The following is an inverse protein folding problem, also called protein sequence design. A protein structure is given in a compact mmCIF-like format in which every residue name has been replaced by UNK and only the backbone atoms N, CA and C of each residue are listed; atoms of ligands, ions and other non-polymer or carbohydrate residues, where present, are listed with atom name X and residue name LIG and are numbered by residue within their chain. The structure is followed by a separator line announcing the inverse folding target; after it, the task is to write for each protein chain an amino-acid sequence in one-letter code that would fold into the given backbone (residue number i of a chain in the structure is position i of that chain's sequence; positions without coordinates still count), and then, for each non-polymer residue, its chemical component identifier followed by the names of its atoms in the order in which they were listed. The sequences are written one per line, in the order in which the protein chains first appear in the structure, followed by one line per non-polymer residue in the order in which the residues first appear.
data_IF_147576740320
#
_entry.id   IF_147576740320
#
_cell.length_a   1.000
_cell.length_b   1.000
_cell.length_c   1.000
_cell.angle_alpha   90.00
_cell.angle_beta   90.00
_cell.angle_gamma   90.00
#
_symmetry.space_group_name_H-M   'P 1'
#
loop_
_entity.id
_entity.type
_entity.pdbx_description
1 polymer ?
#
# COMPACT_ATOMS: atom_id res chain seq x y z
N UNK A 1 7.58 12.84 -23.64
CA UNK A 1 8.20 12.03 -22.15
C UNK A 1 6.70 12.13 -21.48
N UNK A 2 7.02 10.99 -21.03
CA UNK A 2 5.64 10.19 -20.19
C UNK A 2 5.99 10.92 -18.49
N UNK A 3 5.00 10.83 -17.40
CA UNK A 3 5.07 11.35 -16.22
C UNK A 3 3.67 10.37 -15.45
N UNK A 4 4.45 9.72 -14.53
CA UNK A 4 4.02 8.76 -13.72
C UNK A 4 3.91 9.34 -12.32
N UNK A 5 3.05 9.05 -11.40
CA UNK A 5 2.97 9.01 -9.79
C UNK A 5 3.54 7.72 -9.74
N UNK A 6 4.80 7.31 -9.25
CA UNK A 6 4.86 5.67 -9.07
C UNK A 6 4.79 5.71 -7.51
N UNK A 7 3.92 4.87 -7.08
CA UNK A 7 3.32 5.11 -6.10
C UNK A 7 2.74 3.70 -4.92
N UNK A 8 2.99 3.36 -4.41
CA UNK A 8 2.73 2.68 -2.87
C UNK A 8 2.19 3.33 -2.01
N UNK A 9 0.72 3.62 -2.44
CA UNK A 9 -0.62 4.32 -1.01
C UNK A 9 -0.66 5.68 -1.51
N UNK A 10 -1.64 6.30 -2.52
CA UNK A 10 -2.47 7.59 -2.14
C UNK A 10 -3.61 8.47 -1.04
N UNK A 11 -4.12 8.67 -0.83
CA UNK A 11 -4.96 9.94 -0.23
C UNK A 11 -6.04 9.60 1.06
N UNK A 12 -6.15 9.72 2.52
CA UNK A 12 -7.05 10.92 3.11
C UNK A 12 -6.31 11.90 4.11
N UNK A 13 -7.57 12.66 4.94
CA UNK A 13 -7.35 13.70 5.96
C UNK A 13 -7.68 12.87 7.11
N UNK A 14 -7.36 12.72 8.37
CA UNK A 14 -7.77 12.05 9.13
C UNK A 14 -8.33 12.96 10.10
N UNK A 15 -9.72 12.51 10.99
CA UNK A 15 -10.12 13.09 12.52
C UNK A 15 -9.13 11.88 13.29
N UNK A 16 -9.01 12.39 14.65
CA UNK A 16 -8.57 11.42 15.03
C UNK A 16 -8.86 9.87 15.74
N UNK A 17 -8.34 8.86 15.57
CA UNK A 17 -8.97 7.55 15.44
C UNK A 17 -9.17 6.97 14.18
N UNK A 18 -9.36 7.38 13.09
CA UNK A 18 -10.17 6.36 11.66
C UNK A 18 -8.72 6.76 11.22
N UNK A 19 -8.31 5.63 10.33
CA UNK A 19 -7.50 5.55 9.12
C UNK A 19 -8.26 5.90 7.91
N UNK A 20 -7.54 6.28 6.98
CA UNK A 20 -7.91 6.68 5.54
C UNK A 20 -7.05 5.63 4.76
N UNK A 21 -7.59 5.24 4.11
CA UNK A 21 -7.02 4.42 2.25
C UNK A 21 -6.22 5.18 1.67
N UNK A 22 -4.88 4.90 1.14
CA UNK A 22 -4.36 5.98 0.37
C UNK A 22 -4.02 5.52 -1.51
N UNK A 23 -5.43 6.06 -1.71
CA UNK A 23 -5.50 6.15 -3.18
C UNK A 23 -5.91 7.56 -3.59
N UNK A 24 -5.14 7.89 -4.97
CA UNK A 24 -6.05 9.10 -6.17
C UNK A 24 -6.17 8.37 -7.60
N UNK A 25 -7.37 8.55 -7.99
CA UNK A 25 -7.86 8.95 -9.03
C UNK A 25 -7.69 10.10 -9.73
N UNK A 26 -6.68 9.80 -11.03
CA UNK A 26 -6.24 10.96 -11.92
C UNK A 26 -7.89 11.41 -12.77
N UNK A 27 -7.97 12.42 -12.55
CA UNK A 27 -8.63 13.70 -13.56
C UNK A 27 -10.50 13.71 -12.39
N UNK A 28 -10.51 13.53 -11.58
CA UNK A 28 -11.47 13.82 -10.35
C UNK A 28 -11.96 15.06 -10.03
N UNK A 29 -11.26 16.58 -10.77
CA UNK A 29 -11.59 17.80 -10.20
C UNK A 29 -11.53 18.79 -11.08
N UNK A 30 -12.15 18.07 -12.66
CA UNK A 30 -12.23 19.23 -13.90
C UNK A 30 -10.79 19.67 -14.39
N UNK A 31 -10.15 19.01 -13.72
CA UNK A 31 -8.37 18.95 -14.40
C UNK A 31 -8.63 17.82 -15.50
N UNK A 32 -8.70 18.35 -16.59
CA UNK A 32 -8.23 16.95 -17.66
C UNK A 32 -7.32 16.55 -16.95
N UNK A 33 -6.38 15.43 -17.08
CA UNK A 33 -5.23 15.01 -16.80
C UNK A 33 -4.53 15.63 -18.02
N UNK A 34 -3.83 16.72 -18.25
CA UNK A 34 -3.18 17.07 -19.40
C UNK A 34 -2.10 15.85 -19.32
N UNK A 35 -2.28 14.47 -19.53
CA UNK A 35 -1.30 13.62 -19.30
C UNK A 35 -2.35 13.02 -21.10
N UNK A 36 -1.43 13.61 -22.34
CA UNK A 36 -1.90 13.07 -23.04
C UNK A 36 -1.10 11.62 -23.98
N UNK A 37 -0.67 11.18 -22.80
CA UNK A 37 -0.32 10.10 -22.76
C UNK A 37 -1.38 8.66 -22.15
N UNK A 38 -0.64 7.20 -22.82
CA UNK A 38 -1.16 6.09 -21.89
C UNK A 38 -1.01 6.11 -20.53
N UNK A 39 -1.88 5.82 -19.19
CA UNK A 39 -1.48 5.19 -18.54
C UNK A 39 -0.20 4.27 -18.24
N UNK A 40 0.72 4.26 -17.22
CA UNK A 40 1.21 3.06 -16.85
C UNK A 40 0.86 1.83 -16.40
N UNK A 41 1.45 0.46 -17.24
CA UNK A 41 1.06 -0.63 -16.96
C UNK A 41 2.29 -0.92 -16.17
N UNK A 42 1.60 -1.11 -14.88
CA UNK A 42 2.66 -1.71 -14.10
C UNK A 42 3.83 -2.88 -13.90
N UNK A 43 3.47 -3.57 -15.04
CA UNK A 43 4.09 -5.22 -15.49
C UNK A 43 5.20 -4.56 -16.29
N UNK A 44 4.51 -3.95 -17.34
CA UNK A 44 5.89 -3.37 -18.53
C UNK A 44 6.03 -1.89 -18.62
N UNK A 45 5.39 -1.26 -18.04
CA UNK A 45 5.82 0.28 -17.30
C UNK A 45 6.81 0.37 -16.55
N UNK A 46 6.40 0.15 -15.28
CA UNK A 46 6.99 0.88 -14.15
C UNK A 46 7.65 -0.56 -13.50
N UNK A 47 7.86 -1.85 -13.41
CA UNK A 47 8.48 -2.49 -12.74
C UNK A 47 9.77 -2.75 -13.50
N UNK A 48 10.42 -2.78 -14.53
CA UNK A 48 11.28 -2.88 -15.25
C UNK A 48 12.12 -1.54 -15.28
N UNK A 49 11.83 -0.12 -15.07
CA UNK A 49 12.31 1.09 -14.32
C UNK A 49 13.11 0.47 -13.05
N UNK A 50 13.03 -0.27 -12.25
CA UNK A 50 13.11 -0.49 -11.00
C UNK A 50 14.22 -1.40 -10.75
N UNK A 51 14.56 -1.76 -12.04
CA UNK A 51 15.13 -3.39 -12.44
C UNK A 51 14.37 -5.03 -12.32
N UNK A 52 13.76 -4.90 -11.94
CA UNK A 52 12.79 -6.04 -11.91
C UNK A 52 12.19 -6.97 -13.15
N UNK A 53 12.65 -8.17 -13.08
CA UNK A 53 12.65 -9.35 -14.11
C UNK A 53 11.51 -9.07 -14.36
N UNK A 54 10.34 -9.02 -14.99
CA UNK A 54 9.32 -9.36 -14.74
C UNK A 54 8.84 -10.62 -16.43
N UNK A 55 9.87 -10.90 -16.69
CA UNK A 55 10.15 -11.91 -17.34
C UNK A 55 9.81 -13.50 -16.50
N UNK A 56 10.63 -13.21 -15.43
CA UNK A 56 10.53 -14.26 -14.25
C UNK A 56 8.95 -14.61 -13.50
N UNK A 57 8.30 -15.16 -13.73
CA UNK A 57 7.01 -15.58 -13.43
C UNK A 57 7.02 -16.24 -11.54
N UNK A 58 8.37 -16.86 -11.20
CA UNK A 58 8.31 -17.30 -10.01
C UNK A 58 9.02 -16.36 -8.80
N UNK A 59 8.94 -14.83 -9.27
CA UNK A 59 9.11 -13.70 -8.24
C UNK A 59 8.07 -14.09 -7.05
N UNK A 60 8.72 -14.08 -6.07
CA UNK A 60 8.20 -13.90 -4.81
C UNK A 60 7.47 -15.88 -4.34
N UNK A 61 8.11 -16.81 -4.80
CA UNK A 61 7.90 -17.98 -5.18
C UNK A 61 7.78 -18.29 -3.55
N UNK A 62 7.45 -18.90 -2.07
CA UNK A 62 7.49 -19.04 -1.21
C UNK A 62 7.20 -17.96 -0.26
N UNK A 63 7.24 -16.90 -0.60
CA UNK A 63 6.56 -15.47 -0.06
C UNK A 63 5.19 -15.15 0.72
N UNK A 64 5.16 -14.69 1.65
CA UNK A 64 3.65 -14.33 1.87
C UNK A 64 3.51 -13.02 2.12
N UNK A 65 2.81 -12.33 1.38
CA UNK A 65 2.07 -11.15 1.76
C UNK A 65 0.76 -10.64 2.25
N UNK A 66 0.58 -10.17 3.35
CA UNK A 66 -0.36 -9.83 4.47
C UNK A 66 -0.43 -8.16 3.58
N UNK A 67 -2.13 -8.13 3.49
CA UNK A 67 -1.96 -6.73 2.72
C UNK A 67 -3.81 -6.29 3.97
N UNK A 68 -3.68 -4.98 4.97
CA UNK A 68 -4.73 -5.08 5.34
C UNK A 68 -5.44 -3.80 4.67
N UNK A 69 -7.00 -3.87 4.53
CA UNK A 69 -7.81 -3.48 4.30
C UNK A 69 -9.12 -2.92 5.15
N UNK A 70 -9.86 -1.80 5.24
CA UNK A 70 -10.77 -1.76 5.73
C UNK A 70 -12.20 -1.88 5.23
N UNK A 71 -12.85 -2.94 5.96
CA UNK A 71 -14.46 -3.26 5.06
C UNK A 71 -14.01 -4.17 3.88
N UNK A 72 -15.14 -4.30 3.52
CA UNK A 72 -15.36 -5.85 2.99
C UNK A 72 -14.91 -6.31 1.88
N UNK A 73 -14.59 -5.23 0.73
CA UNK A 73 -13.96 -5.71 -0.61
C UNK A 73 -14.40 -6.69 -1.11
N UNK A 74 -15.67 -7.17 -1.33
CA UNK A 74 -16.44 -8.01 -1.80
C UNK A 74 -16.01 -9.15 -3.56
N UNK A 75 -15.13 -7.48 -4.17
CA UNK A 75 -14.96 -7.95 -5.59
C UNK A 75 -13.25 -8.23 -5.60
N UNK A 76 -13.13 -8.28 -4.56
CA UNK A 76 -11.39 -8.46 -4.77
C UNK A 76 -10.81 -9.65 -5.49
N UNK A 77 -11.38 -10.80 -5.52
CA UNK A 77 -10.65 -12.12 -5.99
C UNK A 77 -11.07 -11.77 -7.64
N UNK A 78 -12.58 -11.25 -7.95
CA UNK A 78 -12.51 -11.20 -9.21
C UNK A 78 -12.22 -9.95 -10.17
N UNK A 79 -11.61 -8.93 -9.45
CA UNK A 79 -10.75 -7.88 -9.59
C UNK A 79 -9.48 -8.44 -10.06
N UNK A 80 -8.57 -9.13 -8.42
CA UNK A 80 -7.52 -9.67 -9.13
C UNK A 80 -7.19 -10.07 -10.16
N UNK A 81 -8.63 -11.10 -10.28
CA UNK A 81 -8.32 -12.21 -11.13
C UNK A 81 -8.12 -11.52 -12.84
N UNK A 82 -9.50 -10.37 -12.94
CA UNK A 82 -9.56 -9.69 -14.17
C UNK A 82 -7.94 -8.80 -14.56
N UNK A 83 -8.13 -8.13 -13.43
CA UNK A 83 -5.90 -7.72 -13.45
C UNK A 83 -5.25 -8.65 -14.48
N UNK A 84 -5.19 -9.77 -13.37
CA UNK A 84 -4.18 -10.25 -13.26
C UNK A 84 -3.84 -11.25 -15.16
N UNK A 85 -5.58 -11.71 -15.52
CA UNK A 85 -5.46 -11.48 -16.93
C UNK A 85 -5.62 -10.83 -18.20
N UNK A 86 -5.61 -9.56 -17.77
CA UNK A 86 -5.12 -8.14 -18.78
C UNK A 86 -3.92 -8.23 -18.61
N UNK A 87 -2.90 -8.24 -17.44
CA UNK A 87 -1.48 -7.90 -17.64
C UNK A 87 -0.71 -9.24 -17.59
N UNK A 88 -1.77 -10.61 -18.30
CA UNK A 88 -0.27 -11.62 -18.62
C UNK A 88 0.31 -12.75 -17.25
N UNK A 89 -0.18 -11.86 -15.97
CA UNK A 89 0.22 -12.92 -15.03
C UNK A 89 -0.57 -13.68 -14.48
N UNK A 90 0.10 -14.84 -14.31
CA UNK A 90 -0.61 -16.59 -12.96
C UNK A 90 -1.44 -16.29 -12.85
N UNK A 91 -2.30 -17.12 -12.43
CA UNK A 91 -3.92 -17.00 -11.56
C UNK A 91 -3.03 -16.94 -9.75
N UNK A 92 -3.37 -15.78 -9.32
CA UNK A 92 -3.00 -15.35 -8.10
C UNK A 92 -3.57 -16.56 -7.05
N UNK A 93 -2.08 -16.68 -6.19
CA UNK A 93 -2.61 -17.53 -5.24
C UNK A 93 -3.16 -16.44 -3.92
N UNK A 94 -4.59 -16.26 -4.05
CA UNK A 94 -5.23 -15.27 -2.95
C UNK A 94 -5.68 -16.16 -1.91
N UNK A 95 -5.89 -15.69 -0.66
CA UNK A 95 -6.65 -15.97 0.52
C UNK A 95 -7.79 -14.53 0.63
N UNK A 96 -8.76 -14.67 1.09
CA UNK A 96 -8.97 -13.71 2.28
C UNK A 96 -9.66 -13.65 3.84
N UNK A 97 -9.25 -12.78 4.42
CA UNK A 97 -9.49 -13.13 5.84
C UNK A 97 -10.45 -11.96 6.58
N UNK A 98 -11.01 -12.29 7.58
CA UNK A 98 -11.72 -11.19 8.25
C UNK A 98 -10.52 -10.60 9.43
N UNK A 99 -10.59 -9.28 10.43
CA UNK A 99 -9.83 -9.61 11.60
C UNK A 99 -9.91 -10.25 12.85
N UNK A 100 -10.23 -11.55 12.40
CA UNK A 100 -10.01 -12.69 13.48
C UNK A 100 -9.96 -13.76 13.11
N UNK A 101 -9.14 -13.96 11.55
CA UNK A 101 -8.60 -15.25 10.69
C UNK A 101 -9.64 -15.87 10.39
N UNK A 102 -11.06 -15.44 10.20
CA UNK A 102 -12.26 -16.27 9.64
C UNK A 102 -12.63 -15.88 8.27
N UNK A 103 -14.02 -16.16 7.69
CA UNK A 103 -14.62 -15.61 6.23
C UNK A 103 -15.79 -15.04 6.88
N UNK A 104 -15.95 -14.55 8.33
CA UNK A 104 -17.10 -13.34 8.43
C UNK A 104 -16.76 -11.92 8.01
N UNK A 105 -16.96 -12.13 6.75
CA UNK A 105 -16.25 -10.59 6.26
C UNK A 105 -16.89 -9.30 6.50
N UNK A 106 -16.51 -8.30 6.92
CA UNK A 106 -17.72 -7.04 6.59
C UNK A 106 -18.36 -6.67 5.54
N UNK A 107 -19.23 -5.81 5.70
CA UNK A 107 -19.90 -5.08 4.55
C UNK A 107 -18.57 -4.45 4.08
N UNK A 108 -19.19 -4.37 2.66
CA UNK A 108 -17.81 -3.06 1.56
C UNK A 108 -18.59 -1.79 2.46
N UNK A 109 -17.13 -1.10 1.82
CA UNK A 109 -17.34 0.76 2.25
C UNK A 109 -18.76 1.01 1.64
N UNK A 110 -19.46 1.85 2.23
CA UNK A 110 -20.77 2.79 1.52
C UNK A 110 -20.00 4.03 0.73
N UNK A 111 -18.51 4.34 0.64
CA UNK A 111 -18.52 5.45 0.10
C UNK A 111 -17.93 4.85 -1.06
N UNK A 112 -17.80 2.96 -1.42
CA UNK A 112 -17.54 2.24 -2.91
C UNK A 112 -17.68 2.89 -4.50
N UNK A 113 -19.08 3.21 -3.74
CA UNK A 113 -20.43 3.66 -5.09
C UNK A 113 -19.70 5.21 -5.73
N UNK A 114 -18.85 5.70 -5.06
CA UNK A 114 -18.25 7.11 -4.96
C UNK A 114 -17.01 6.91 -5.61
N UNK A 115 -15.94 5.73 -5.35
CA UNK A 115 -14.77 5.30 -5.52
C UNK A 115 -13.60 6.09 -4.78
N UNK A 116 -14.26 6.46 -3.81
CA UNK A 116 -13.17 7.21 -2.71
C UNK A 116 -12.99 6.18 -1.63
N UNK A 117 -13.98 5.10 -2.04
CA UNK A 117 -13.78 3.78 -0.98
C UNK A 117 -12.35 3.13 -0.61
N UNK A 118 -12.89 2.30 0.20
CA UNK A 118 -11.55 0.69 0.14
C UNK A 118 -11.20 0.25 -0.52
N UNK A 119 -12.46 0.04 -1.73
CA UNK A 119 -12.72 -1.22 -2.28
C UNK A 119 -11.69 -0.79 -3.68
N UNK A 120 -11.48 0.17 -3.90
CA UNK A 120 -10.27 0.84 -4.87
C UNK A 120 -9.14 0.71 -4.51
N UNK A 121 -8.68 0.61 -3.12
CA UNK A 121 -7.87 0.73 -2.49
C UNK A 121 -7.20 -0.67 -2.19
N UNK A 122 -8.20 -1.40 -2.14
CA UNK A 122 -7.99 -2.90 -1.83
C UNK A 122 -7.88 -3.44 -3.69
N UNK A 123 -8.30 -3.28 -4.10
CA UNK A 123 -8.00 -3.52 -5.65
C UNK A 123 -6.52 -2.92 -6.08
N UNK A 124 -6.01 -1.84 -5.97
CA UNK A 124 -4.73 -0.97 -5.91
C UNK A 124 -3.81 -2.20 -5.24
N UNK A 125 -3.75 -2.23 -4.30
CA UNK A 125 -2.90 -3.37 -3.12
C UNK A 125 -2.16 -4.49 -4.11
N UNK A 126 -3.90 -5.14 -3.55
CA UNK A 126 -3.15 -6.62 -3.99
C UNK A 126 -2.79 -6.44 -5.91
N UNK A 127 -3.15 -5.34 -6.95
CA UNK A 127 -2.95 -5.70 -8.12
C UNK A 127 -1.44 -5.54 -8.23
N UNK A 128 -0.67 -4.46 -7.33
CA UNK A 128 0.61 -3.96 -7.59
C UNK A 128 1.36 -5.15 -6.93
N UNK A 129 0.47 -5.34 -5.80
CA UNK A 129 1.61 -6.84 -4.60
C UNK A 129 2.13 -8.06 -6.09
N UNK A 130 0.50 -8.69 -6.63
CA UNK A 130 0.62 -9.34 -7.57
C UNK A 130 1.63 -9.45 -8.82
N UNK A 131 1.42 -7.91 -9.53
CA UNK A 131 2.26 -7.87 -10.20
C UNK A 131 3.92 -7.64 -10.00
N UNK A 132 4.25 -7.24 -8.68
CA UNK A 132 5.71 -7.32 -7.94
C UNK A 132 6.42 -8.78 -7.88
N UNK A 133 5.12 -9.79 -7.34
CA UNK A 133 5.16 -10.90 -7.05
C UNK A 133 4.56 -12.06 -7.39
N UNK A 134 4.28 -12.52 -8.22
CA UNK A 134 3.19 -12.69 -8.99
C UNK A 134 3.32 -14.54 -8.54
N UNK A 135 4.23 -15.21 -8.15
CA UNK A 135 4.35 -16.53 -7.48
C UNK A 135 4.11 -16.57 -5.82
N UNK A 136 3.87 -15.10 -5.36
CA UNK A 136 3.66 -15.28 -3.65
C UNK A 136 2.05 -15.54 -3.26
N UNK A 137 2.11 -16.00 -2.35
CA UNK A 137 0.43 -16.12 -2.03
C UNK A 137 0.18 -14.78 -1.12
N UNK A 138 -0.87 -14.14 -1.19
CA UNK A 138 -1.70 -13.06 -1.10
C UNK A 138 -2.70 -12.99 -0.15
N UNK A 139 -2.26 -12.40 0.95
CA UNK A 139 -3.56 -12.80 2.20
C UNK A 139 -4.20 -11.30 2.71
N UNK A 140 -5.61 -10.67 1.94
CA UNK A 140 -5.86 -9.91 2.53
C UNK A 140 -6.96 -10.09 3.81
N UNK A 141 -6.61 -9.47 4.37
CA UNK A 141 -7.30 -9.38 5.88
C UNK A 141 -8.23 -8.27 6.13
N UNK A 142 -9.26 -8.37 5.94
CA UNK A 142 -10.52 -7.22 6.17
C UNK A 142 -10.67 -7.00 7.72
N UNK A 143 -10.48 -5.58 7.87
CA UNK A 143 -10.86 -5.22 8.92
C UNK A 143 -12.50 -4.48 8.88
N UNK A 144 -13.08 -4.87 10.06
CA UNK A 144 -14.37 -4.24 9.99
C UNK A 144 -14.92 -2.86 10.01
N UNK A 145 -14.03 -2.12 10.62
CA UNK A 145 -13.41 -0.22 9.89
C UNK A 145 -12.80 0.08 10.43
N UNK A 146 -12.33 1.34 9.35
CA UNK A 146 -11.20 2.02 9.58
C UNK A 146 -10.39 2.30 10.77
N UNK A 147 -11.03 1.51 11.91
CA UNK A 147 -10.27 2.06 13.27
C UNK A 147 -9.01 1.47 13.82
N UNK A 148 -8.67 2.50 14.88
CA UNK A 148 -6.91 1.52 15.27
C UNK A 148 -7.43 -0.07 15.81
N UNK A 149 -8.34 0.26 16.45
CA UNK A 149 -8.22 -1.09 16.90
C UNK A 149 -8.94 -2.76 15.85
N UNK A 150 -9.88 -2.19 15.12
CA UNK A 150 -9.95 -2.80 13.72
C UNK A 150 -8.63 -3.42 12.72
N UNK A 151 -8.15 -2.51 12.77
CA UNK A 151 -6.65 -2.32 11.66
C UNK A 151 -5.33 -3.56 12.32
N UNK A 152 -5.63 -2.76 13.93
CA UNK A 152 -4.70 -3.51 14.95
C UNK A 152 -5.20 -5.53 15.03
N UNK A 153 -6.33 -5.73 14.71
CA UNK A 153 -7.13 -6.62 15.18
C UNK A 153 -6.31 -7.58 13.55
N UNK A 154 -6.19 -6.80 12.78
CA UNK A 154 -5.45 -7.79 11.07
C UNK A 154 -4.38 -7.73 11.51
N UNK A 155 -3.42 -6.60 11.95
CA UNK A 155 -2.04 -6.80 12.18
C UNK A 155 -1.66 -8.01 12.98
N UNK A 156 -2.29 -8.33 14.17
CA UNK A 156 -2.40 -9.26 14.96
C UNK A 156 -2.66 -11.01 14.15
N UNK A 157 -3.43 -10.83 13.47
CA UNK A 157 -4.67 -11.99 12.65
C UNK A 157 -3.12 -12.20 11.35
N UNK A 158 -2.55 -11.59 10.90
CA UNK A 158 -1.18 -11.66 10.04
C UNK A 158 -0.39 -11.89 10.81
N UNK A 159 0.31 -11.75 11.78
CA UNK A 159 1.54 -12.08 12.34
C UNK A 159 1.24 -13.69 12.74
N UNK A 160 0.04 -13.53 13.38
CA UNK A 160 -0.60 -15.69 14.14
C UNK A 160 -0.08 -16.21 12.78
N UNK A 161 -0.29 -15.90 11.31
CA UNK A 161 -0.27 -16.65 10.05
C UNK A 161 0.81 -16.57 9.84
N UNK A 162 1.75 -15.79 10.34
CA UNK A 162 3.46 -15.99 10.21
C UNK A 162 3.38 -15.91 8.34
N UNK A 163 2.66 -14.21 8.02
CA UNK A 163 3.14 -13.87 6.78
C UNK A 163 4.67 -13.49 6.78
N UNK A 164 5.14 -13.00 5.43
CA UNK A 164 6.60 -12.96 5.40
C UNK A 164 6.05 -11.13 5.36
N UNK A 165 5.47 -10.30 4.61
CA UNK A 165 5.65 -8.79 4.64
C UNK A 165 3.90 -8.54 5.40
N UNK A 166 3.64 -7.51 5.46
CA UNK A 166 2.64 -6.84 5.63
C UNK A 166 2.71 -5.45 5.17
N UNK A 167 1.74 -5.42 4.50
CA UNK A 167 1.40 -3.86 3.45
C UNK A 167 0.46 -3.23 4.31
N UNK A 168 0.18 -1.82 4.83
CA UNK A 168 -0.47 -0.92 5.18
C UNK A 168 -0.55 0.39 4.16
N UNK A 169 -1.46 0.56 3.37
CA UNK A 169 -1.87 1.58 2.46
C UNK A 169 -2.96 2.53 3.29
N UNK A 170 -2.58 2.85 4.45
CA UNK A 170 -3.51 3.51 5.04
C UNK A 170 -2.48 4.46 6.29
N UNK A 171 -3.20 6.03 6.84
CA UNK A 171 -2.73 6.44 7.54
C UNK A 171 -3.27 7.50 8.14
N UNK A 172 -3.44 8.45 9.13
CA UNK A 172 -3.65 9.39 10.15
C UNK A 172 -2.83 10.08 11.20
N UNK A 173 -3.35 10.53 11.46
CA UNK A 173 -2.42 11.49 12.89
C UNK A 173 -1.63 10.58 13.85
N UNK A 174 -0.41 11.25 13.59
CA UNK A 174 0.91 10.87 13.98
C UNK A 174 1.16 10.24 15.73
N UNK A 175 0.05 10.85 16.38
CA UNK A 175 0.15 11.29 17.93
C UNK A 175 -0.61 9.83 18.60
N UNK A 176 -0.87 9.24 17.69
CA UNK A 176 -1.63 7.77 17.85
C UNK A 176 -0.36 6.59 17.69
N UNK A 177 -0.04 6.70 18.76
CA UNK A 177 1.23 5.15 18.71
C UNK A 177 0.66 4.13 19.49
N UNK A 178 -0.53 3.78 19.16
CA UNK A 178 -1.23 2.35 20.48
C UNK A 178 -0.73 1.47 19.65
N UNK A 179 -0.86 1.30 18.25
CA UNK A 179 -0.32 0.12 17.37
C UNK A 179 1.24 -0.22 17.54
N UNK A 180 1.94 0.28 18.10
CA UNK A 180 3.59 0.20 18.09
C UNK A 180 3.68 -1.27 18.42
N UNK A 181 2.89 -1.97 19.66
CA UNK A 181 3.09 -2.99 20.29
C UNK A 181 2.78 -4.26 19.18
N UNK A 182 1.87 -4.33 18.46
CA UNK A 182 1.59 -5.24 17.28
C UNK A 182 2.53 -4.92 16.16
N UNK A 183 3.16 -3.99 16.12
CA UNK A 183 4.21 -3.66 14.91
C UNK A 183 5.30 -4.33 15.38
N UNK A 184 5.76 -4.30 16.55
CA UNK A 184 6.81 -4.71 17.36
C UNK A 184 6.96 -6.26 17.55
N UNK A 185 5.58 -7.20 18.18
CA UNK A 185 5.43 -8.28 17.85
C UNK A 185 5.77 -9.00 16.36
N UNK A 186 4.99 -8.06 15.33
CA UNK A 186 5.02 -8.99 14.45
C UNK A 186 6.65 -8.87 13.29
N UNK A 187 7.42 -7.56 14.12
CA UNK A 187 8.96 -7.85 13.56
C UNK A 187 9.37 -8.33 14.53
N UNK A 188 9.54 -8.73 15.51
CA UNK A 188 9.59 -10.20 16.19
C UNK A 188 9.62 -11.50 15.97
N UNK A 189 8.58 -11.50 15.37
CA UNK A 189 7.99 -12.72 14.58
C UNK A 189 8.83 -12.62 12.97
N UNK A 190 9.89 -11.74 12.63
CA UNK A 190 10.67 -11.96 11.56
C UNK A 190 9.53 -11.37 10.07
N UNK A 191 8.60 -10.46 10.97
CA UNK A 191 7.29 -10.41 9.72
C UNK A 191 7.99 -8.61 8.99
N UNK A 192 8.41 -8.29 7.93
CA UNK A 192 8.42 -7.05 7.41
C UNK A 192 7.13 -6.10 7.29
N UNK A 193 7.24 -4.71 8.25
CA UNK A 193 5.79 -4.25 7.90
C UNK A 193 6.24 -3.08 6.81
N UNK A 194 5.50 -2.55 6.13
CA UNK A 194 5.37 -1.01 5.01
C UNK A 194 4.26 -0.43 5.91
N UNK A 195 4.69 0.61 5.65
CA UNK A 195 3.60 1.55 5.06
C UNK A 195 3.55 2.80 4.73
N UNK A 196 2.79 3.11 3.72
CA UNK A 196 2.66 4.57 2.97
C UNK A 196 3.24 5.76 3.86
N UNK A 197 4.13 6.60 3.15
CA UNK A 197 4.35 7.72 4.22
C UNK A 197 3.16 8.63 4.18
N UNK A 198 2.01 8.42 3.77
CA UNK A 198 1.08 9.28 3.16
C UNK A 198 1.27 10.20 1.75
N UNK A 199 0.71 12.01 2.01
CA UNK A 199 -0.01 11.22 0.54
C UNK A 199 -0.75 12.98 0.44
N UNK A 200 -1.10 13.46 1.56
CA UNK A 200 -1.69 15.17 1.53
C UNK A 200 -0.16 16.21 1.74
N UNK A 201 1.00 15.96 1.03
CA UNK A 201 1.92 16.61 1.35
C UNK A 201 2.55 17.12 2.74
N UNK A 202 2.07 17.23 3.46
CA UNK A 202 2.95 17.68 5.07
C UNK A 202 2.85 17.02 6.03
N UNK A 203 3.60 16.74 6.95
CA UNK A 203 3.82 15.85 8.20
C UNK A 203 4.09 14.48 7.98
N UNK A 204 4.83 14.34 9.20
CA UNK A 204 4.82 12.68 9.52
C UNK A 204 3.39 12.31 9.65
N UNK A 205 3.02 10.40 9.53
CA UNK A 205 1.55 9.91 9.83
C UNK A 205 2.10 8.99 10.33
N UNK A 206 1.17 8.16 10.98
CA UNK A 206 1.26 6.98 11.64
C UNK A 206 -0.37 6.02 11.17
N UNK A 207 0.74 5.11 10.49
CA UNK A 207 2.01 3.97 10.97
C UNK A 207 3.22 4.06 10.58
N UNK A 208 3.67 5.43 9.58
CA UNK A 208 4.59 5.41 8.84
C UNK A 208 5.65 5.85 9.60
N UNK A 209 5.26 6.90 10.97
CA UNK A 209 6.26 7.21 11.42
C UNK A 209 6.76 6.20 12.97
N UNK A 210 6.26 5.40 12.71
CA UNK A 210 6.86 3.94 13.77
C UNK A 210 7.97 3.55 13.51
N UNK A 211 8.91 3.29 14.60
CA UNK A 211 10.22 2.80 14.32
C UNK A 211 10.32 1.07 13.88
N UNK A 212 9.02 0.84 13.72
CA UNK A 212 9.19 -0.62 13.68
C UNK A 212 8.86 -1.08 11.73
N UNK A 213 8.33 0.62 11.07
CA UNK A 213 7.80 0.32 9.84
C UNK A 213 8.76 0.67 8.99
N UNK A 214 8.73 0.39 8.12
CA UNK A 214 9.56 0.87 6.71
C UNK A 214 8.52 1.60 6.10
N UNK A 215 8.53 3.57 6.49
CA UNK A 215 7.89 4.19 5.68
C UNK A 215 8.09 4.33 3.85
N UNK A 216 7.14 3.92 3.33
CA UNK A 216 7.14 4.27 1.68
C UNK A 216 6.54 5.60 0.92
N UNK A 217 7.87 6.49 0.46
CA UNK A 217 7.47 7.78 0.14
C UNK A 217 6.55 7.77 -1.25
N UNK A 218 6.41 8.95 -1.72
CA UNK A 218 5.74 8.75 -3.69
C UNK A 218 7.05 9.67 -4.28
N UNK A 219 6.89 9.14 -5.86
CA UNK A 219 7.52 9.59 -6.77
C UNK A 219 6.98 10.18 -7.65
N UNK A 220 7.59 11.14 -8.77
CA UNK A 220 7.05 12.20 -10.15
C UNK A 220 7.81 10.93 -10.78
N UNK A 221 7.49 9.83 -11.01
CA UNK A 221 8.54 9.21 -12.39
C UNK A 221 8.71 9.81 -13.88
N UNK A 222 9.54 10.35 -14.37
CA UNK A 222 9.87 10.75 -15.35
C UNK A 222 10.75 9.34 -16.47
N UNK A 223 9.46 9.57 -17.91
CA UNK A 223 10.55 8.43 -18.78
C UNK A 223 10.53 9.57 -19.86
N UNK A 224 11.58 8.90 -21.01
CA UNK A 224 12.02 9.35 -22.53
C UNK A 224 10.55 8.72 -23.02
N UNK A 225 10.88 9.20 -24.47
CA UNK A 225 9.82 9.04 -25.11
C UNK A 225 9.94 7.69 -26.10
N UNK A 226 11.30 6.63 -25.16
CA UNK A 226 10.98 5.17 -26.15
C UNK A 226 10.81 4.44 -24.22
N UNK A 227 10.44 5.20 -23.32
CA UNK A 227 9.68 4.09 -21.98
C UNK A 227 10.83 4.32 -21.06
N UNK A 228 12.59 4.71 -21.38
CA UNK A 228 13.47 4.40 -20.86
C UNK A 228 12.98 5.36 -19.51
N UNK A 229 13.85 4.98 -18.39
CA UNK A 229 14.12 6.30 -17.16
C UNK A 229 14.64 7.15 -17.59
N UNK A 230 14.25 8.23 -17.06
CA UNK A 230 14.77 9.70 -17.39
C UNK A 230 15.14 10.03 -16.08
N UNK A 231 14.02 9.90 -14.98
CA UNK A 231 14.57 10.85 -13.36
C UNK A 231 13.21 10.88 -12.38
N UNK A 232 13.45 11.02 -11.53
CA UNK A 232 12.19 10.98 -10.64
C UNK A 232 12.64 12.25 -9.51
N UNK A 233 11.35 12.60 -9.20
CA UNK A 233 11.33 13.61 -8.30
C UNK A 233 10.75 13.50 -7.46
N UNK A 234 10.31 14.15 -6.54
CA UNK A 234 9.30 14.00 -4.90
C UNK A 234 8.19 14.27 -5.59
N UNK A 235 6.99 13.24 -5.52
CA UNK A 235 5.45 13.73 -5.88
C UNK A 235 5.46 14.43 -4.74
N UNK A 236 4.37 15.67 -5.03
CA UNK A 236 4.19 16.60 -3.79
C UNK A 236 2.99 16.63 -3.20
N UNK A 237 2.54 15.46 -3.35
CA UNK A 237 1.33 14.56 -1.90
C UNK A 237 1.96 13.97 -1.33
N UNK A 238 3.66 13.60 -1.45
CA UNK A 238 4.45 12.31 -0.73
C UNK A 238 3.89 12.69 0.88
N UNK A 239 3.80 12.28 1.47
CA UNK A 239 3.47 12.44 2.84
C UNK A 239 5.22 12.09 3.71
N UNK A 240 5.82 12.62 4.66
CA UNK A 240 7.29 12.75 4.87
C UNK A 240 7.32 13.92 6.10
N UNK A 241 8.25 13.56 6.56
CA UNK A 241 8.85 14.50 7.82
C UNK A 241 9.56 13.59 8.72
N UNK A 242 9.91 14.49 9.84
CA UNK A 242 10.71 14.28 11.19
C UNK A 242 9.50 13.91 11.86
N UNK A 243 9.29 12.57 12.92
CA UNK A 243 8.04 12.81 13.61
C UNK A 243 8.30 13.29 14.92
N UNK A 244 7.23 14.34 15.50
CA UNK A 244 7.25 14.81 16.69
C UNK A 244 7.05 14.12 17.84
N UNK A 245 6.96 12.38 17.77
CA UNK A 245 5.94 11.21 18.89
C UNK A 245 7.20 10.21 18.93
N UNK A 246 7.62 9.97 17.66
CA UNK A 246 8.97 8.75 17.54
C UNK A 246 9.65 9.08 17.67
N UNK A 247 11.17 8.26 18.40
CA UNK A 247 12.33 9.04 18.56
C UNK A 247 13.31 8.08 17.21
N UNK A 248 14.20 8.94 16.84
CA UNK A 248 14.97 8.76 15.92
C UNK A 248 15.91 7.25 16.61
N UNK A 249 15.84 6.27 14.70
CA UNK A 249 16.69 5.41 15.60
C UNK A 249 18.09 5.25 15.45
N UNK A 250 18.72 4.25 15.96
CA UNK A 250 20.24 4.54 15.86
C UNK A 250 20.59 4.74 14.62
N UNK A 251 20.17 3.60 13.76
CA UNK A 251 20.74 3.38 12.19
C UNK A 251 20.01 4.60 11.28
N UNK A 252 19.49 5.68 11.43
CA UNK A 252 18.98 7.19 11.43
C UNK A 252 19.90 8.15 11.65
N UNK A 253 20.46 7.63 12.81
CA UNK A 253 21.58 9.37 13.18
C UNK A 253 22.67 9.47 12.13
N UNK A 254 22.78 8.60 11.21
CA UNK A 254 24.10 8.60 10.51
C UNK A 254 23.20 9.23 9.12
N UNK A 255 22.02 9.88 9.10
CA UNK A 255 21.69 10.65 7.67
C UNK A 255 21.94 11.76 8.06
N UNK A 256 22.67 12.69 7.81
CA UNK A 256 22.47 14.38 8.07
C UNK A 256 21.64 15.37 7.71
N UNK A 257 20.21 14.44 7.59
CA UNK A 257 18.39 15.11 7.53
C UNK A 257 17.97 14.51 8.69
N UNK A 258 18.20 13.86 9.45
CA UNK A 258 18.00 13.63 10.83
C UNK A 258 18.59 14.11 12.38
#
# INVERSE_FOLDING_TARGET
MRSLVVLLALFSVSWAGVRHPHFKIAGRNGVAPAVTTQPFNPTVDVLPLYGIDTSDSNRGAGQVIGIIDAYGASTAESDLAAFSRANGLPAANFQKVDQNGGTNYPKDDPDDASGDGWGVETALDLQIAHAVAPAAKLILCTAKSASDTNLNACIKTLTNLHVNHISMSYGGSEGDTSSDSYFQQAQEAGISLFASAGDSGAEAEYPAASQYVVAVGGTTLHTNSDGSFNSETAWSGSGGGCSKYTKVIPEQNADPGY
#
